data_IF_351200106251
#
_entry.id   IF_351200106251
#
_cell.length_a   1.000
_cell.length_b   1.000
_cell.length_c   1.000
_cell.angle_alpha   90.00
_cell.angle_beta   90.00
_cell.angle_gamma   90.00
#
_symmetry.space_group_name_H-M   'P 1'
#
loop_
_entity.id
_entity.type
_entity.pdbx_description
1 polymer ?
#
# COMPACT_ATOMS: atom_id res chain seq x y z
N UNK A 1 -49.46 31.68 -3.76
CA UNK A 1 -49.20 30.34 -3.11
C UNK A 1 -48.09 30.14 -4.22
N UNK A 2 -46.53 30.36 -3.96
CA UNK A 2 -45.83 29.90 -5.11
C UNK A 2 -45.88 27.48 -4.93
N UNK A 3 -46.35 27.66 -5.94
CA UNK A 3 -46.32 25.98 -6.75
C UNK A 3 -45.01 25.46 -6.65
N UNK A 4 -45.05 24.88 -5.76
CA UNK A 4 -43.20 24.68 -5.57
C UNK A 4 -43.73 22.68 -6.11
N UNK A 5 -44.14 22.84 -7.07
CA UNK A 5 -44.18 21.45 -8.15
C UNK A 5 -43.09 22.08 -8.79
N UNK A 6 -42.94 22.70 -9.66
CA UNK A 6 -42.21 23.51 -10.76
C UNK A 6 -40.79 23.58 -10.52
N UNK A 7 -40.43 23.76 -9.38
CA UNK A 7 -38.97 24.13 -8.99
C UNK A 7 -38.08 22.59 -9.78
N UNK A 8 -37.04 23.30 -10.82
CA UNK A 8 -35.91 22.00 -11.64
C UNK A 8 -35.05 21.51 -10.62
N UNK A 9 -35.21 20.50 -10.62
CA UNK A 9 -34.13 19.42 -9.84
C UNK A 9 -32.99 19.62 -9.88
N UNK A 10 -32.43 19.96 -10.89
CA UNK A 10 -31.45 20.86 -11.48
C UNK A 10 -31.04 22.06 -11.70
N UNK A 11 -30.35 22.98 -11.24
CA UNK A 11 -29.86 24.53 -12.20
C UNK A 11 -28.86 24.94 -12.15
N UNK A 12 -28.59 25.91 -12.40
CA UNK A 12 -27.54 26.90 -12.11
C UNK A 12 -27.78 27.65 -11.28
N UNK A 13 -26.99 27.99 -10.20
CA UNK A 13 -27.39 29.12 -9.46
C UNK A 13 -26.92 30.59 -9.56
N UNK A 14 -27.71 31.41 -9.23
CA UNK A 14 -27.34 32.81 -9.46
C UNK A 14 -25.69 33.22 -9.64
N UNK A 15 -25.00 34.15 -10.46
CA UNK A 15 -24.18 33.99 -11.05
C UNK A 15 -22.90 33.05 -11.89
N UNK A 16 -24.09 31.96 -12.33
CA UNK A 16 -23.59 30.76 -13.23
C UNK A 16 -22.27 29.83 -12.56
N UNK A 17 -21.40 30.14 -11.91
CA UNK A 17 -20.48 29.31 -11.59
C UNK A 17 -20.98 27.59 -11.20
N UNK A 18 -21.99 27.41 -10.55
CA UNK A 18 -22.19 26.52 -10.05
C UNK A 18 -23.45 26.09 -10.75
N UNK A 19 -23.37 24.28 -10.81
CA UNK A 19 -24.39 23.72 -11.53
C UNK A 19 -25.11 22.71 -9.88
N UNK A 20 -26.61 23.32 -9.97
CA UNK A 20 -27.20 22.00 -8.10
C UNK A 20 -28.14 21.59 -8.89
N UNK A 21 -27.26 20.14 -7.84
CA UNK A 21 -28.73 19.07 -8.00
C UNK A 21 -29.56 18.62 -6.61
N UNK A 22 -29.94 19.53 -6.84
CA UNK A 22 -30.90 19.45 -5.74
C UNK A 22 -31.69 18.27 -5.13
N UNK A 23 -32.24 17.78 -3.89
CA UNK A 23 -32.38 16.67 -3.37
C UNK A 23 -33.67 15.97 -3.82
N UNK A 24 -33.65 14.90 -4.44
CA UNK A 24 -34.38 14.07 -5.85
C UNK A 24 -33.91 14.69 -6.84
N UNK A 25 -32.97 15.26 -7.14
CA UNK A 25 -32.30 15.57 -8.39
C UNK A 25 -31.44 14.14 -9.22
N UNK A 26 -31.03 13.78 -10.45
CA UNK A 26 -30.21 12.98 -11.05
C UNK A 26 -29.41 13.81 -12.04
N UNK A 27 -28.05 13.36 -11.55
CA UNK A 27 -27.47 13.68 -13.30
C UNK A 27 -27.46 12.15 -13.36
N UNK A 28 -27.84 12.34 -15.17
CA UNK A 28 -27.59 10.77 -15.66
C UNK A 28 -26.65 10.96 -16.88
N UNK A 29 -25.54 10.13 -17.26
CA UNK A 29 -24.10 10.24 -17.68
C UNK A 29 -24.92 8.84 -18.86
N UNK A 30 -25.62 9.38 -20.16
CA UNK A 30 -25.88 7.92 -20.86
C UNK A 30 -24.66 7.43 -21.47
N UNK A 31 -24.58 6.71 -22.03
CA UNK A 31 -23.80 5.53 -22.96
C UNK A 31 -22.68 6.21 -23.88
N UNK A 32 -21.47 6.38 -23.45
CA UNK A 32 -20.57 7.32 -24.48
C UNK A 32 -20.20 8.77 -24.26
N UNK A 33 -21.44 9.16 -22.83
CA UNK A 33 -20.93 9.73 -22.33
C UNK A 33 -19.52 9.95 -21.20
N UNK A 34 -19.12 11.25 -20.29
CA UNK A 34 -18.19 11.34 -19.81
C UNK A 34 -18.16 12.28 -18.35
N UNK A 35 -17.97 11.58 -16.88
CA UNK A 35 -17.64 12.56 -16.65
C UNK A 35 -16.67 13.21 -15.93
N UNK A 36 -16.07 14.43 -15.63
CA UNK A 36 -14.25 14.50 -15.69
C UNK A 36 -14.36 15.86 -14.80
N UNK A 37 -12.91 15.02 -14.18
CA UNK A 37 -12.81 15.94 -12.91
C UNK A 37 -11.26 16.90 -13.12
N UNK A 38 -11.53 18.08 -13.59
CA UNK A 38 -10.26 18.97 -14.22
C UNK A 38 -9.66 18.30 -15.21
N UNK A 39 -10.86 18.34 -16.31
CA UNK A 39 -10.39 17.66 -17.73
C UNK A 39 -9.92 16.23 -17.42
N UNK A 40 -9.98 15.64 -16.84
CA UNK A 40 -9.16 13.73 -16.67
C UNK A 40 -10.91 13.33 -16.41
N UNK A 41 -11.25 12.41 -17.33
CA UNK A 41 -12.45 11.45 -17.25
C UNK A 41 -12.15 10.55 -16.32
N UNK A 42 -13.24 10.70 -14.95
CA UNK A 42 -13.54 9.32 -14.19
C UNK A 42 -14.12 7.95 -14.94
N UNK A 43 -13.01 7.26 -14.92
CA UNK A 43 -13.12 5.73 -15.78
C UNK A 43 -13.89 4.69 -14.61
N UNK A 44 -14.04 4.76 -13.52
CA UNK A 44 -14.88 4.01 -12.30
C UNK A 44 -16.02 3.29 -12.85
N UNK A 45 -16.21 2.35 -13.07
CA UNK A 45 -17.59 1.82 -12.66
C UNK A 45 -18.73 2.11 -11.81
N UNK A 46 -19.86 2.43 -11.38
CA UNK A 46 -20.61 3.42 -10.44
C UNK A 46 -20.24 1.83 -9.70
N UNK A 47 -20.58 0.59 -9.77
CA UNK A 47 -20.17 -0.09 -8.29
C UNK A 47 -18.77 0.11 -7.73
N UNK A 48 -17.71 0.32 -8.13
CA UNK A 48 -16.26 1.25 -7.88
C UNK A 48 -16.69 1.93 -7.44
N UNK A 49 -17.26 2.87 -7.48
CA UNK A 49 -17.41 4.32 -6.81
C UNK A 49 -18.28 4.05 -5.23
N UNK A 50 -19.15 3.23 -5.79
CA UNK A 50 -20.39 2.73 -4.35
C UNK A 50 -19.59 2.00 -3.57
N UNK A 51 -18.45 1.37 -3.89
CA UNK A 51 -17.45 0.92 -3.02
C UNK A 51 -16.53 1.71 -2.42
N UNK A 52 -16.23 2.56 -2.82
CA UNK A 52 -15.69 3.65 -2.28
C UNK A 52 -16.30 4.50 -1.56
N UNK A 53 -17.31 4.46 -1.89
CA UNK A 53 -18.28 5.41 -0.70
C UNK A 53 -18.75 4.45 0.66
N UNK A 54 -18.87 3.56 0.35
CA UNK A 54 -19.00 2.16 1.82
C UNK A 54 -17.91 2.08 2.45
N UNK A 55 -16.20 1.87 2.29
CA UNK A 55 -15.27 2.22 2.88
C UNK A 55 -14.59 3.49 4.07
N UNK A 56 -15.80 4.59 3.30
CA UNK A 56 -15.38 5.88 3.52
C UNK A 56 -15.54 6.07 5.20
N UNK A 57 -16.54 5.10 5.90
CA UNK A 57 -16.72 5.49 7.38
C UNK A 57 -15.82 4.81 8.61
N UNK A 58 -16.30 3.45 8.70
CA UNK A 58 -15.46 2.58 9.59
C UNK A 58 -14.78 1.66 9.29
N UNK A 59 -14.08 0.74 7.80
CA UNK A 59 -13.43 -0.02 7.50
C UNK A 59 -11.99 1.08 7.27
N UNK A 60 -10.51 -0.49 8.02
CA UNK A 60 -9.34 -0.35 7.81
C UNK A 60 -9.36 -0.09 6.20
N UNK A 61 -8.79 0.64 5.55
CA UNK A 61 -8.38 1.03 4.02
C UNK A 61 -7.21 -0.08 4.25
N UNK A 62 -6.72 -0.94 3.30
CA UNK A 62 -5.65 -2.16 3.02
C UNK A 62 -4.99 -0.98 2.23
N UNK A 63 -3.79 -1.18 2.42
CA UNK A 63 -2.73 -0.48 1.07
C UNK A 63 -1.49 -1.11 1.03
N UNK A 64 -1.26 -1.48 -0.08
CA UNK A 64 0.46 -2.32 -0.49
C UNK A 64 1.14 -1.57 -0.18
N UNK A 65 2.06 -1.33 -0.37
CA UNK A 65 3.14 -0.65 -0.71
C UNK A 65 4.42 -1.83 -1.04
N UNK A 66 5.37 -1.42 -2.17
CA UNK A 66 6.14 -1.85 -2.25
C UNK A 66 7.31 -1.17 -3.13
N UNK A 67 8.69 -2.14 -2.91
CA UNK A 67 10.10 -1.25 -3.51
C UNK A 67 10.54 -2.18 -3.94
N UNK A 68 11.39 -1.74 -4.89
CA UNK A 68 11.95 -3.19 -5.87
C UNK A 68 13.60 -2.71 -5.91
N UNK A 69 14.49 -4.13 -5.18
CA UNK A 69 15.67 -3.84 -5.29
C UNK A 69 16.45 -3.96 -6.74
N UNK A 70 17.03 -3.57 -7.42
CA UNK A 70 17.67 -4.23 -8.66
C UNK A 70 19.25 -4.00 -8.99
N UNK A 71 19.78 -5.21 -8.56
CA UNK A 71 21.38 -5.57 -8.53
C UNK A 71 22.19 -4.54 -9.40
N UNK A 72 22.88 -3.75 -9.21
CA UNK A 72 23.46 -2.84 -10.17
C UNK A 72 24.98 -2.88 -9.72
N UNK A 73 25.81 -3.98 -9.07
CA UNK A 73 27.27 -4.17 -8.71
C UNK A 73 27.44 -4.53 -7.05
N UNK A 74 28.54 -4.45 -6.87
CA UNK A 74 29.01 -4.55 -5.07
C UNK A 74 27.75 -3.73 -4.53
N UNK A 75 27.54 -3.57 -3.52
CA UNK A 75 27.33 -2.71 -2.28
C UNK A 75 25.69 -2.80 -1.54
N UNK A 76 25.14 -1.79 -0.72
CA UNK A 76 24.29 -1.96 -0.63
C UNK A 76 22.80 -0.90 -1.14
N UNK A 77 21.76 -1.90 -1.11
CA UNK A 77 20.84 -1.25 -1.61
C UNK A 77 19.47 -1.07 -0.78
N UNK A 78 19.16 0.28 -0.04
CA UNK A 78 18.16 0.46 1.10
C UNK A 78 16.62 0.64 0.36
N UNK A 79 15.80 0.21 0.60
CA UNK A 79 14.53 0.52 0.40
C UNK A 79 13.98 1.05 1.42
N UNK A 80 12.99 2.18 1.56
CA UNK A 80 12.40 2.15 2.45
C UNK A 80 10.65 2.45 1.65
N UNK A 81 9.25 2.04 2.84
CA UNK A 81 8.39 2.45 3.00
C UNK A 81 7.68 2.85 3.95
N UNK A 82 6.85 3.97 4.08
CA UNK A 82 6.82 4.42 5.08
C UNK A 82 5.42 4.20 5.32
N UNK A 83 5.11 4.23 6.88
CA UNK A 83 3.65 4.09 7.38
C UNK A 83 3.57 5.02 7.93
N UNK A 84 2.25 5.82 7.51
CA UNK A 84 1.54 6.28 8.51
C UNK A 84 1.80 6.24 10.07
N UNK A 85 1.25 6.78 11.19
CA UNK A 85 0.73 6.76 12.81
C UNK A 85 -0.49 5.82 12.34
N UNK A 86 -0.65 4.79 13.30
CA UNK A 86 -1.62 4.00 13.54
C UNK A 86 -1.64 3.11 12.87
N UNK A 87 -0.94 2.62 12.07
CA UNK A 87 -0.98 1.80 10.58
C UNK A 87 -0.64 -0.03 11.56
N UNK A 88 -1.86 -0.80 11.12
CA UNK A 88 -1.16 -2.24 11.14
C UNK A 88 -1.11 -2.59 10.32
N UNK A 89 0.43 -3.70 10.37
CA UNK A 89 0.79 -4.50 9.34
C UNK A 89 -0.11 -5.71 8.72
N UNK A 90 -0.64 -6.11 8.09
CA UNK A 90 -1.67 -7.22 7.97
C UNK A 90 -0.65 -7.95 6.95
N UNK A 91 0.23 -7.75 6.39
CA UNK A 91 1.53 -8.76 5.61
C UNK A 91 2.45 -7.55 5.30
N UNK A 92 3.86 -8.40 5.19
CA UNK A 92 5.32 -8.39 4.90
C UNK A 92 5.99 -9.21 4.07
N UNK A 93 6.74 -9.23 3.44
CA UNK A 93 7.28 -9.71 2.67
C UNK A 93 8.49 -9.36 2.03
N UNK A 94 9.18 -10.49 1.13
CA UNK A 94 9.90 -10.15 0.17
C UNK A 94 9.81 -11.17 -0.69
N UNK A 95 9.76 -10.78 -2.10
CA UNK A 95 9.60 -11.81 -3.35
C UNK A 95 10.80 -11.77 -4.36
N UNK A 96 11.21 -12.60 -4.88
CA UNK A 96 12.34 -13.18 -5.71
C UNK A 96 11.97 -13.18 -6.91
N UNK A 97 12.50 -11.80 -7.55
CA UNK A 97 12.06 -12.40 -8.82
C UNK A 97 13.20 -12.29 -10.44
N UNK A 98 14.50 -11.95 -9.75
CA UNK A 98 15.54 -12.71 -10.62
C UNK A 98 16.83 -12.83 -9.37
N UNK A 99 17.16 -13.57 -9.61
CA UNK A 99 18.12 -14.58 -8.88
C UNK A 99 19.71 -13.37 -8.87
N UNK A 100 19.99 -13.33 -8.19
CA UNK A 100 21.19 -12.43 -7.57
C UNK A 100 22.46 -13.08 -8.29
N UNK A 101 23.13 -12.42 -9.15
CA UNK A 101 24.27 -12.88 -9.40
C UNK A 101 25.24 -12.61 -9.14
N UNK A 102 25.92 -11.85 -7.84
CA UNK A 102 26.98 -11.14 -7.16
C UNK A 102 27.56 -12.43 -6.61
N UNK A 103 29.25 -12.25 -6.95
CA UNK A 103 30.22 -12.96 -7.27
C UNK A 103 30.32 -13.99 -5.60
N UNK A 104 29.92 -13.29 -4.53
CA UNK A 104 30.28 -13.93 -3.24
C UNK A 104 29.39 -14.17 -3.08
N UNK A 105 28.26 -13.43 -2.38
CA UNK A 105 27.22 -13.55 -1.66
C UNK A 105 25.97 -12.33 -2.12
N UNK A 106 24.81 -12.78 -1.37
CA UNK A 106 23.55 -11.40 -1.60
C UNK A 106 23.01 -12.35 -0.97
N UNK A 107 22.01 -10.84 -0.07
CA UNK A 107 21.19 -11.02 1.02
C UNK A 107 20.60 -9.75 1.26
N UNK A 108 19.21 -9.80 1.98
CA UNK A 108 18.14 -8.93 1.79
C UNK A 108 18.02 -9.10 3.87
N UNK A 109 17.35 -7.76 4.44
CA UNK A 109 17.71 -7.62 5.48
C UNK A 109 16.23 -6.92 5.77
N UNK A 110 15.24 -7.34 6.84
CA UNK A 110 14.08 -6.01 6.77
C UNK A 110 13.38 -5.96 8.10
N UNK A 111 13.47 -4.22 8.61
CA UNK A 111 12.98 -3.92 9.98
C UNK A 111 12.63 -2.70 9.94
N UNK A 112 13.14 -1.98 10.49
CA UNK A 112 12.93 -0.17 11.04
C UNK A 112 14.07 0.35 11.80
N UNK A 113 13.98 1.79 11.83
CA UNK A 113 14.80 2.02 12.53
C UNK A 113 15.11 1.55 13.93
N UNK A 114 14.27 0.91 14.83
CA UNK A 114 14.53 0.03 15.77
C UNK A 114 15.12 -1.19 16.09
N UNK A 115 15.27 -2.43 15.05
CA UNK A 115 15.52 -3.27 14.50
C UNK A 115 15.88 -3.34 13.41
N UNK A 116 17.09 -3.42 12.86
CA UNK A 116 16.91 -3.63 10.78
C UNK A 116 16.64 -4.91 10.29
N UNK A 117 16.97 -5.88 10.88
CA UNK A 117 16.08 -7.06 10.80
C UNK A 117 14.93 -7.82 11.30
N UNK A 118 13.90 -6.75 12.38
CA UNK A 118 13.02 -6.96 12.93
C UNK A 118 11.71 -7.90 12.89
N UNK A 119 11.91 -7.72 11.22
CA UNK A 119 10.90 -8.66 10.24
C UNK A 119 11.71 -9.92 9.40
N UNK A 120 12.60 -9.59 9.00
CA UNK A 120 13.35 -10.93 8.24
C UNK A 120 14.74 -10.53 8.27
N UNK A 121 15.87 -11.58 8.81
CA UNK A 121 16.99 -12.10 8.93
C UNK A 121 17.47 -12.03 8.04
N UNK A 122 18.86 -11.84 8.05
CA UNK A 122 19.82 -12.15 6.73
C UNK A 122 19.18 -13.07 5.33
N UNK A 123 18.08 -12.80 4.30
CA UNK A 123 17.47 -13.84 3.67
C UNK A 123 18.43 -13.80 2.59
N UNK A 124 19.18 -15.07 2.14
CA UNK A 124 19.80 -15.38 0.91
C UNK A 124 19.31 -15.24 -0.30
N UNK A 125 19.81 -14.45 -1.32
CA UNK A 125 19.19 -14.13 -2.62
C UNK A 125 19.63 -14.49 -3.85
N UNK A 126 20.50 -15.77 -3.34
CA UNK A 126 21.24 -16.61 -4.48
C UNK A 126 20.90 -18.00 -4.36
N UNK A 127 19.61 -18.30 -4.66
CA UNK A 127 18.44 -19.33 -4.72
C UNK A 127 18.63 -20.49 -3.52
N UNK A 128 19.47 -19.73 -2.11
CA UNK A 128 19.39 -20.63 -0.98
C UNK A 128 18.44 -20.54 -0.31
N UNK A 129 17.69 -18.92 -0.01
CA UNK A 129 16.78 -18.93 0.60
C UNK A 129 15.30 -18.55 0.51
N UNK A 130 15.75 -17.81 -1.18
CA UNK A 130 14.09 -16.93 -1.79
C UNK A 130 15.01 -17.13 -3.34
N UNK A 131 14.79 -18.10 -4.05
CA UNK A 131 14.93 -17.87 -5.40
C UNK A 131 13.80 -17.39 -6.35
N UNK A 132 13.98 -17.54 -7.41
CA UNK A 132 13.07 -16.51 -8.55
C UNK A 132 11.85 -17.58 -8.36
N UNK A 133 11.02 -16.58 -8.11
CA UNK A 133 9.38 -16.95 -7.97
C UNK A 133 8.80 -17.36 -6.49
N UNK A 134 9.56 -17.43 -5.56
CA UNK A 134 9.38 -17.83 -4.45
C UNK A 134 9.08 -16.66 -3.59
N UNK A 135 8.68 -16.61 -2.44
CA UNK A 135 7.96 -15.47 -1.62
C UNK A 135 8.35 -15.95 -0.06
N UNK A 136 8.84 -14.96 0.89
CA UNK A 136 8.76 -15.20 2.19
C UNK A 136 8.25 -14.10 2.53
N UNK A 137 7.67 -14.38 3.64
CA UNK A 137 6.75 -13.14 4.28
C UNK A 137 6.04 -13.55 5.93
N UNK A 138 5.43 -13.20 6.45
CA UNK A 138 5.26 -13.55 8.01
C UNK A 138 4.45 -14.90 8.25
N UNK A 139 3.72 -15.23 7.33
CA UNK A 139 3.55 -16.54 7.61
C UNK A 139 4.34 -17.80 7.46
N UNK A 140 5.36 -17.65 6.03
CA UNK A 140 5.88 -18.65 5.72
C UNK A 140 7.27 -17.68 5.14
N UNK A 141 8.22 -17.05 6.90
CA UNK A 141 9.54 -16.55 6.37
C UNK A 141 10.73 -17.17 5.85
N UNK A 142 10.13 -18.59 5.50
CA UNK A 142 11.68 -19.25 4.89
C UNK A 142 12.80 -19.72 6.24
N UNK A 143 12.71 -20.16 7.95
CA UNK A 143 13.55 -19.67 8.69
C UNK A 143 14.37 -18.75 8.83
N UNK A 144 13.67 -17.68 8.45
CA UNK A 144 14.53 -16.00 8.39
C UNK A 144 13.41 -14.88 9.44
N UNK A 145 12.54 -15.09 10.02
CA UNK A 145 11.68 -14.80 10.57
C UNK A 145 12.43 -14.07 11.80
N UNK A 146 12.17 -12.65 11.60
CA UNK A 146 13.28 -11.46 13.06
C UNK A 146 12.10 -11.35 13.98
N UNK A 147 12.77 -10.81 14.83
CA UNK A 147 12.30 -10.63 16.57
C UNK A 147 11.00 -10.04 16.33
N UNK A 148 9.97 -9.27 15.31
CA UNK A 148 9.18 -9.02 15.63
C UNK A 148 7.87 -9.84 15.03
N UNK A 149 8.50 -10.98 14.30
CA UNK A 149 7.61 -11.74 13.87
C UNK A 149 7.21 -12.68 14.58
N UNK A 150 8.50 -13.24 15.24
CA UNK A 150 9.38 -14.76 16.23
C UNK A 150 8.39 -14.85 17.89
N UNK A 151 8.35 -13.37 18.19
CA UNK A 151 7.69 -13.31 19.34
C UNK A 151 5.85 -13.47 19.66
N UNK A 152 6.02 -14.01 21.32
CA UNK A 152 5.05 -13.76 21.54
C UNK A 152 3.67 -12.68 21.07
N UNK A 153 4.07 -11.10 21.15
CA UNK A 153 3.48 -9.98 20.36
C UNK A 153 4.27 -9.88 19.67
N UNK A 154 3.87 -9.71 18.50
CA UNK A 154 3.83 -9.20 17.14
C UNK A 154 4.50 -7.88 16.95
N UNK A 155 5.45 -7.10 16.71
CA UNK A 155 5.23 -6.12 16.21
C UNK A 155 4.74 -5.01 15.07
N UNK A 156 3.18 -5.54 14.65
CA UNK A 156 2.79 -5.22 13.73
C UNK A 156 1.91 -4.00 14.20
N UNK A 157 1.52 -3.39 14.78
CA UNK A 157 0.83 -1.93 15.16
C UNK A 157 1.75 -0.97 15.18
N UNK A 158 1.74 0.22 15.08
CA UNK A 158 2.48 1.43 15.54
C UNK A 158 1.59 2.40 15.75
N UNK A 159 1.97 3.20 16.78
CA UNK A 159 0.89 4.18 17.11
C UNK A 159 1.71 5.52 16.38
N UNK A 160 3.10 5.50 16.42
CA UNK A 160 4.08 6.20 15.65
C UNK A 160 3.83 6.26 14.05
N UNK A 161 3.96 7.36 13.29
CA UNK A 161 4.63 7.11 11.83
C UNK A 161 5.71 6.02 11.77
N UNK A 162 5.99 4.80 11.02
CA UNK A 162 7.42 4.61 10.76
C UNK A 162 7.42 4.06 8.99
N UNK A 163 9.11 4.16 9.69
CA UNK A 163 10.12 3.35 8.14
C UNK A 163 9.81 2.13 8.05
N UNK A 164 9.57 1.10 7.04
CA UNK A 164 10.17 0.11 6.95
C UNK A 164 10.88 -0.26 6.35
N UNK A 165 12.37 -0.32 6.16
CA UNK A 165 13.67 -0.64 5.64
C UNK A 165 14.25 -1.66 5.50
N UNK A 166 14.48 -2.08 3.56
CA UNK A 166 14.59 -3.32 3.29
C UNK A 166 16.09 -2.99 3.24
N UNK A 167 17.32 -3.62 3.34
CA UNK A 167 18.89 -3.71 3.18
C UNK A 167 18.94 -4.74 2.03
N UNK A 168 19.30 -4.77 0.83
CA UNK A 168 19.44 -5.90 -0.12
C UNK A 168 21.07 -5.31 -0.14
N UNK A 169 22.07 -6.26 -0.06
CA UNK A 169 23.11 -6.05 0.28
C UNK A 169 24.13 -7.26 -0.89
N UNK A 170 24.84 -6.68 -2.03
CA UNK A 170 25.23 -7.59 -2.80
C UNK A 170 27.29 -7.45 -2.16
N UNK A 171 27.36 -8.92 -2.59
CA UNK A 171 29.21 -8.43 -2.11
C UNK A 171 29.88 -9.25 -3.58
N UNK A 172 30.70 -8.17 -4.12
CA UNK A 172 31.02 -9.07 -5.85
C UNK A 172 30.23 -8.51 -6.21
N UNK A 173 30.35 -7.86 -7.83
CA UNK A 173 30.01 -7.51 -9.01
C UNK A 173 29.08 -8.46 -9.20
N UNK A 174 27.49 -7.81 -9.64
CA UNK A 174 26.47 -8.84 -10.03
C UNK A 174 25.36 -7.70 -11.17
N UNK A 175 24.55 -8.29 -12.04
CA UNK A 175 23.76 -7.15 -12.46
C UNK A 175 22.45 -7.30 -12.67
N UNK A 176 21.85 -8.97 -12.42
CA UNK A 176 20.92 -9.47 -12.72
C UNK A 176 19.57 -9.43 -11.78
N UNK A 177 20.29 -9.39 -10.33
CA UNK A 177 19.28 -9.98 -9.18
C UNK A 177 18.30 -8.88 -9.05
N UNK A 178 17.12 -9.21 -9.02
CA UNK A 178 16.15 -8.64 -8.38
C UNK A 178 14.66 -8.85 -7.66
N UNK A 179 15.04 -8.10 -6.50
CA UNK A 179 13.46 -8.96 -5.19
C UNK A 179 12.71 -7.40 -5.04
N UNK A 180 11.68 -8.10 -4.82
CA UNK A 180 10.55 -6.89 -4.25
C UNK A 180 10.41 -6.92 -2.91
N UNK A 181 10.34 -6.27 -2.06
CA UNK A 181 10.21 -6.31 -0.84
C UNK A 181 8.69 -5.34 -0.44
N UNK A 182 7.94 -5.87 0.07
CA UNK A 182 6.10 -5.34 -0.17
C UNK A 182 5.54 -5.01 1.13
N UNK A 183 4.88 -4.64 1.60
CA UNK A 183 4.10 -4.25 3.12
C UNK A 183 2.67 -3.86 2.71
N UNK A 184 1.32 -4.92 3.04
CA UNK A 184 0.16 -4.64 2.95
C UNK A 184 -0.11 -3.78 4.26
N UNK A 185 -0.53 -3.10 4.40
CA UNK A 185 -0.85 -2.19 5.97
C UNK A 185 -2.52 -1.65 6.12
N UNK A 186 -3.05 -1.86 7.03
CA UNK A 186 -4.25 -0.93 7.59
C UNK A 186 -4.37 0.31 8.42
N UNK A 187 -4.51 1.22 7.71
CA UNK A 187 -4.83 2.50 7.95
C UNK A 187 -6.08 2.85 9.00
N UNK A 188 -6.59 3.06 10.63
CA UNK A 188 -7.36 3.33 11.06
C UNK A 188 -8.25 4.22 10.27
N UNK A 189 -9.33 4.39 9.91
CA UNK A 189 -9.90 5.58 9.77
C UNK A 189 -11.03 6.16 10.84
N UNK A 190 -10.70 7.74 11.55
CA UNK A 190 -10.94 8.25 12.81
C UNK A 190 -11.86 7.77 13.07
N UNK A 191 -12.27 6.69 14.09
CA UNK A 191 -13.51 6.68 14.63
C UNK A 191 -12.93 7.11 16.34
N UNK A 192 -13.53 7.42 16.96
CA UNK A 192 -13.18 8.31 18.40
C UNK A 192 -14.60 7.05 18.95
N UNK A 193 -14.18 5.45 19.99
CA UNK A 193 -15.14 5.68 20.80
C UNK A 193 -15.69 6.42 22.03
N UNK A 194 -16.60 6.27 21.71
CA UNK A 194 -17.19 7.14 22.65
C UNK A 194 -17.94 6.62 23.76
N UNK A 195 -17.40 6.52 25.14
CA UNK A 195 -17.53 6.25 26.25
C UNK A 195 -18.93 6.08 27.01
N UNK A 196 -19.64 5.11 26.46
CA UNK A 196 -21.23 4.99 27.04
C UNK A 196 -21.40 5.52 28.50
#
# INVERSE_FOLDING_TARGET
>A
MADTTYMPKTYRKDGGDTHVIASGGVLDVEAGGALKLAGVAITPTAAEINKSASIAATAYQTVTAEVLFTEAGAGAYTGTIALPAGSRIIDIGVDGQAVWTAGTSASIIVGDGGDDNGFFAATNLKETDLAAGEINNIEHPGGKAGAYITGEQRKLYSAAARNIIGVATSVGAGTAGRTRMYVCYATPTAGAATKA
#
